data_IF_049806166067
#
_entry.id   IF_049806166067
#
_cell.length_a   1.000
_cell.length_b   1.000
_cell.length_c   1.000
_cell.angle_alpha   90.00
_cell.angle_beta   90.00
_cell.angle_gamma   90.00
#
_symmetry.space_group_name_H-M   'P 1'
#
loop_
_entity.id
_entity.type
_entity.pdbx_description
1 polymer ?
#
# COMPACT_ATOMS: atom_id res chain seq x y z
N UNK A 1 -10.88 -14.85 -2.93
CA UNK A 1 -11.60 -13.24 -2.02
C UNK A 1 -11.58 -11.83 -2.53
N UNK A 2 -12.70 -11.50 -2.84
CA UNK A 2 -13.57 -10.16 -3.60
C UNK A 2 -13.28 -8.76 -2.22
N UNK A 3 -12.19 -8.10 -3.35
CA UNK A 3 -11.59 -6.56 -2.55
C UNK A 3 -13.53 -5.87 -2.05
N UNK A 4 -13.85 -5.77 -0.81
CA UNK A 4 -14.97 -4.68 -0.89
C UNK A 4 -14.88 -3.27 -1.74
N UNK A 5 -16.46 -3.21 -2.33
CA UNK A 5 -16.34 -2.12 -3.12
C UNK A 5 -15.83 -2.54 -4.37
N UNK A 6 -15.30 -3.56 -5.10
CA UNK A 6 -14.91 -3.77 -6.16
C UNK A 6 -15.19 -5.23 -6.66
N UNK A 7 -15.18 -5.20 -7.86
CA UNK A 7 -15.46 -6.29 -8.55
C UNK A 7 -13.70 -7.09 -8.91
N UNK A 8 -12.82 -6.79 -8.64
CA UNK A 8 -11.79 -6.77 -8.87
C UNK A 8 -11.29 -8.21 -7.85
N UNK A 9 -11.00 -9.26 -8.61
CA UNK A 9 -10.38 -10.91 -7.74
C UNK A 9 -8.88 -10.43 -8.62
N UNK A 10 -8.02 -10.70 -7.47
CA UNK A 10 -7.00 -10.70 -7.31
C UNK A 10 -6.34 -12.43 -7.41
N UNK A 11 -5.22 -12.62 -8.50
CA UNK A 11 -4.88 -13.93 -8.90
C UNK A 11 -4.11 -14.55 -7.15
N UNK A 12 -4.32 -15.31 -7.11
CA UNK A 12 -3.35 -16.58 -5.85
C UNK A 12 -1.74 -16.06 -5.76
N UNK A 13 -1.26 -15.20 -4.83
CA UNK A 13 -0.01 -14.96 -4.34
C UNK A 13 0.76 -15.96 -4.96
N UNK A 14 1.65 -15.69 -5.94
CA UNK A 14 2.82 -16.47 -5.91
C UNK A 14 4.28 -16.64 -5.44
N UNK A 15 4.55 -17.57 -4.46
CA UNK A 15 5.55 -16.95 -3.44
C UNK A 15 6.93 -15.35 -3.89
N UNK A 16 7.72 -16.35 -4.45
CA UNK A 16 8.18 -16.22 -5.85
C UNK A 16 7.95 -14.87 -6.33
N UNK A 17 7.54 -14.60 -6.77
CA UNK A 17 7.18 -13.28 -7.73
C UNK A 17 6.81 -12.24 -6.43
N UNK A 18 5.84 -12.86 -5.85
CA UNK A 18 5.46 -11.27 -4.67
C UNK A 18 7.23 -11.25 -3.96
N UNK A 19 8.45 -11.65 -3.76
CA UNK A 19 9.20 -11.65 -3.18
C UNK A 19 10.09 -10.72 -4.54
N UNK A 20 10.23 -11.37 -6.02
CA UNK A 20 10.86 -10.28 -6.64
C UNK A 20 10.46 -8.96 -6.62
N UNK A 21 8.95 -9.11 -6.45
CA UNK A 21 7.92 -7.27 -6.88
C UNK A 21 8.71 -6.52 -5.59
N UNK A 22 8.41 -7.43 -4.33
CA UNK A 22 9.31 -6.48 -3.13
C UNK A 22 10.21 -6.11 -3.02
N UNK A 23 11.55 -7.11 -3.79
CA UNK A 23 12.73 -6.87 -4.13
C UNK A 23 13.00 -5.37 -4.84
N UNK A 24 12.16 -5.72 -6.14
CA UNK A 24 12.05 -4.46 -6.80
C UNK A 24 12.01 -3.05 -6.54
N UNK A 25 10.57 -3.04 -5.80
CA UNK A 25 9.85 -1.77 -5.36
C UNK A 25 11.26 -1.16 -4.14
N UNK A 26 12.09 -2.06 -3.47
CA UNK A 26 13.19 -1.88 -2.06
C UNK A 26 13.99 -1.53 -3.27
N UNK A 27 14.43 -1.98 -4.30
CA UNK A 27 15.50 -1.42 -5.18
C UNK A 27 15.10 -0.27 -5.98
N UNK A 28 14.10 0.41 -5.83
CA UNK A 28 13.82 1.61 -7.37
C UNK A 28 14.84 2.85 -6.44
N UNK A 29 15.16 3.27 -6.61
CA UNK A 29 15.73 4.23 -5.89
C UNK A 29 14.96 6.04 -5.75
N UNK A 30 14.32 5.37 -4.56
CA UNK A 30 13.24 6.22 -4.27
C UNK A 30 13.28 6.94 -2.93
N UNK A 31 12.38 8.12 -3.06
CA UNK A 31 12.55 8.84 -1.42
C UNK A 31 11.84 7.17 -0.68
N UNK A 32 11.96 6.94 0.87
CA UNK A 32 11.28 6.36 1.58
C UNK A 32 9.93 6.04 1.90
N UNK A 33 9.34 6.98 1.63
CA UNK A 33 7.99 7.43 1.99
C UNK A 33 7.40 7.11 0.45
N UNK A 34 8.03 7.06 -0.30
CA UNK A 34 7.19 6.37 -2.17
C UNK A 34 7.89 4.63 -1.94
N UNK A 35 9.03 4.58 -1.45
CA UNK A 35 8.97 3.09 -1.28
C UNK A 35 7.78 2.51 -0.40
N UNK A 36 7.50 3.29 0.93
CA UNK A 36 6.70 2.32 1.80
C UNK A 36 5.17 2.12 0.88
N UNK A 37 4.54 3.56 0.29
CA UNK A 37 3.91 3.57 -0.19
C UNK A 37 3.32 2.45 -1.44
N UNK A 38 4.39 2.21 -2.00
CA UNK A 38 4.23 1.56 -3.12
C UNK A 38 4.57 -0.06 -2.50
N UNK A 39 4.97 -0.79 -1.29
CA UNK A 39 4.85 -1.45 -0.67
C UNK A 39 3.53 -1.55 -0.15
N UNK A 40 2.88 -1.06 0.08
CA UNK A 40 1.40 -0.74 0.92
C UNK A 40 0.42 -1.23 -0.04
N UNK A 41 0.89 -0.02 -1.04
CA UNK A 41 -0.63 -0.77 -2.18
C UNK A 41 -0.12 -1.74 -3.01
N UNK A 42 0.49 -2.27 -2.76
CA UNK A 42 1.62 -3.91 -3.77
C UNK A 42 0.36 -4.77 -2.41
N UNK A 43 0.80 -4.88 -1.53
CA UNK A 43 0.28 -5.90 -0.18
C UNK A 43 -1.46 -5.88 -0.30
N UNK A 44 -1.51 -4.96 -0.43
CA UNK A 44 -3.19 -4.71 -0.27
C UNK A 44 -3.92 -5.37 -1.75
N UNK A 45 -3.24 -5.03 -2.60
CA UNK A 45 -3.86 -4.98 -4.27
C UNK A 45 -3.57 -6.78 -4.18
N UNK A 46 -2.12 -7.57 -4.06
CA UNK A 46 -2.14 -8.67 -4.21
C UNK A 46 -2.68 -9.69 -2.72
N UNK A 47 -3.20 -8.96 -2.12
CA UNK A 47 -3.99 -9.82 -0.94
C UNK A 47 -2.85 -10.83 -0.01
N UNK A 48 -1.57 -10.40 -0.11
CA UNK A 48 -0.79 -11.25 0.35
C UNK A 48 -1.05 -11.90 1.53
N UNK A 49 -1.79 -11.10 2.76
CA UNK A 49 -2.07 -11.64 4.19
C UNK A 49 -3.46 -12.54 3.81
N UNK A 50 -3.68 -13.23 4.31
CA UNK A 50 -4.92 -14.33 4.35
C UNK A 50 -5.69 -13.37 5.32
N UNK A 51 -5.68 -12.84 6.58
CA UNK A 51 -6.89 -12.18 7.08
C UNK A 51 -5.76 -10.73 7.84
N UNK A 52 -6.89 -9.83 7.31
CA UNK A 52 -6.76 -8.21 8.19
C UNK A 52 -5.45 -7.85 6.81
N UNK A 53 -6.11 -7.92 5.54
CA UNK A 53 -4.67 -7.71 4.75
C UNK A 53 -4.83 -6.40 4.71
N UNK A 54 -5.48 -5.15 4.55
CA UNK A 54 -5.29 -3.61 4.37
C UNK A 54 -4.39 -3.43 5.80
N UNK A 55 -5.07 -3.82 7.18
CA UNK A 55 -3.95 -3.80 8.38
C UNK A 55 -3.03 -4.16 8.16
N UNK A 56 -2.84 -5.59 7.69
CA UNK A 56 -1.29 -5.46 7.83
C UNK A 56 -0.56 -5.26 6.73
N UNK A 57 -0.78 -4.67 5.23
CA UNK A 57 -0.08 -3.78 4.93
C UNK A 57 0.05 -3.01 5.06
N UNK A 58 -0.63 -2.14 5.81
CA UNK A 58 -0.21 -0.98 6.41
C UNK A 58 1.09 -1.12 7.64
N UNK A 59 1.06 -1.82 7.98
CA UNK A 59 1.66 -2.30 9.05
C UNK A 59 3.29 -2.76 8.17
N UNK A 60 3.13 -3.50 7.52
CA UNK A 60 4.46 -3.97 6.53
C UNK A 60 5.07 -2.88 6.10
N UNK A 61 4.16 -1.61 5.68
CA UNK A 61 4.79 -0.54 5.04
C UNK A 61 5.59 0.15 6.09
N UNK A 62 4.70 0.01 7.42
CA UNK A 62 5.34 0.84 8.14
C UNK A 62 6.65 0.56 9.08
N UNK A 63 6.74 -0.78 9.26
CA UNK A 63 8.19 -1.34 9.33
C UNK A 63 9.44 -0.58 8.78
N UNK A 64 9.38 -0.88 7.62
CA UNK A 64 9.87 -0.10 6.52
C UNK A 64 9.89 0.97 7.23
N UNK A 65 9.53 1.69 6.82
CA UNK A 65 9.01 3.45 6.85
C UNK A 65 9.96 3.41 8.02
N UNK A 66 9.25 3.95 9.19
CA UNK A 66 9.68 3.49 10.30
C UNK A 66 11.68 2.63 10.55
N UNK A 67 12.08 1.78 10.03
CA UNK A 67 13.30 1.09 10.43
C UNK A 67 14.37 2.32 9.59
N UNK A 68 13.52 3.13 8.07
CA UNK A 68 14.46 3.83 7.66
C UNK A 68 14.51 5.11 8.21
N UNK A 69 13.86 5.62 9.42
CA UNK A 69 13.39 7.33 9.87
C UNK A 69 12.50 8.17 9.19
N UNK A 70 11.70 7.17 8.11
CA UNK A 70 10.98 8.37 7.26
C UNK A 70 9.45 9.02 8.07
N UNK A 71 9.52 8.41 8.85
CA UNK A 71 8.05 8.34 9.51
C UNK A 71 7.12 6.96 9.55
N UNK A 72 5.88 7.15 9.58
CA UNK A 72 4.72 6.50 9.39
C UNK A 72 3.23 6.69 8.63
N UNK A 73 2.65 5.28 8.61
CA UNK A 73 1.47 5.86 7.93
C UNK A 73 0.68 5.41 8.57
N UNK A 74 -0.62 6.63 8.46
CA UNK A 74 -1.84 6.19 8.85
C UNK A 74 -3.22 6.56 8.35
N UNK A 75 -4.24 6.14 8.07
CA UNK A 75 -5.10 6.64 7.39
C UNK A 75 -5.94 7.40 8.57
N UNK A 76 -6.36 8.71 8.25
CA UNK A 76 -7.23 9.19 9.19
C UNK A 76 -8.75 8.39 8.94
N UNK A 77 -9.56 8.75 9.72
CA UNK A 77 -10.76 8.20 10.10
C UNK A 77 -11.76 8.93 9.00
N UNK A 78 -11.73 10.52 8.96
CA UNK A 78 -12.64 10.98 7.79
C UNK A 78 -11.70 11.36 6.82
N UNK A 79 -10.52 10.70 6.52
CA UNK A 79 -9.95 10.24 5.11
C UNK A 79 -10.16 8.68 4.48
N UNK A 80 -10.87 7.85 5.12
CA UNK A 80 -10.80 6.83 4.93
C UNK A 80 -11.82 6.21 3.90
N UNK A 81 -13.14 7.21 3.46
CA UNK A 81 -14.24 7.24 2.43
C UNK A 81 -13.22 7.42 1.17
N UNK A 82 -12.79 8.32 1.12
CA UNK A 82 -12.04 8.46 0.03
C UNK A 82 -10.59 7.40 -0.11
N UNK A 83 -9.91 7.58 0.72
CA UNK A 83 -8.93 6.22 0.38
C UNK A 83 -9.62 5.22 -0.17
N UNK A 84 -10.42 4.32 -0.04
CA UNK A 84 -11.39 3.69 -0.52
C UNK A 84 -12.03 3.87 -1.28
N UNK A 85 -12.03 4.93 -1.99
CA UNK A 85 -12.70 5.10 -3.48
C UNK A 85 -11.30 5.15 -4.39
N UNK A 86 -10.11 5.88 -4.35
CA UNK A 86 -9.16 5.89 -4.85
C UNK A 86 -8.54 3.91 -4.87
N UNK A 87 -8.68 3.79 -3.40
CA UNK A 87 -8.38 1.80 -3.60
C UNK A 87 -9.20 1.47 -4.82
N UNK A 88 -10.06 1.14 -5.15
CA UNK A 88 -11.44 0.65 -5.85
C UNK A 88 -10.58 1.22 -7.05
N UNK A 89 -10.61 2.19 -7.26
CA UNK A 89 -10.16 2.89 -8.81
C UNK A 89 -8.28 2.03 -9.25
N UNK A 90 -7.46 2.09 -8.08
CA UNK A 90 -6.27 1.54 -8.40
C UNK A 90 -6.17 -0.07 -8.92
N UNK A 91 -7.42 -0.51 -8.03
CA UNK A 91 -7.14 -2.02 -8.15
C UNK A 91 -8.42 -2.47 -9.53
N UNK A 92 -8.89 -1.67 -9.85
CA UNK A 92 -9.24 -1.66 -11.33
C UNK A 92 -8.53 -1.20 -12.58
N UNK A 93 -7.45 -0.74 -12.30
CA UNK A 93 -6.11 -0.71 -13.07
C UNK A 93 -6.16 1.13 -13.43
N UNK A 94 -6.62 1.69 -12.11
CA UNK A 94 -6.28 3.20 -12.38
C UNK A 94 -4.67 3.52 -11.95
N UNK A 95 -3.79 4.36 -12.32
CA UNK A 95 -2.50 4.87 -12.36
C UNK A 95 -1.93 5.04 -10.44
N UNK A 96 -1.14 4.28 -10.38
CA UNK A 96 -0.61 4.08 -8.64
C UNK A 96 -0.50 5.83 -8.18
N UNK A 97 -0.06 6.81 -8.85
CA UNK A 97 -0.14 7.57 -8.82
C UNK A 97 -0.47 8.57 -8.08
N UNK A 98 -2.15 8.56 -8.34
CA UNK A 98 -3.41 9.24 -7.59
C UNK A 98 -3.65 9.02 -6.24
N UNK A 99 -3.28 7.32 -5.89
CA UNK A 99 -3.74 6.78 -4.72
C UNK A 99 -2.40 7.15 -3.70
N UNK A 100 -1.35 6.91 -4.38
CA UNK A 100 0.05 7.13 -3.71
C UNK A 100 0.13 8.80 -3.45
N UNK A 101 -0.48 9.88 -4.47
CA UNK A 101 -0.03 11.48 -3.74
C UNK A 101 -0.71 11.68 -2.76
N UNK A 102 -2.13 10.62 -2.95
CA UNK A 102 -3.19 11.02 -1.53
C UNK A 102 -2.49 10.71 -0.06
N UNK A 103 -1.92 9.11 -0.49
CA UNK A 103 -1.29 8.68 1.03
C UNK A 103 -0.34 9.84 1.13
N UNK A 104 0.64 10.43 0.45
CA UNK A 104 1.33 11.28 0.70
C UNK A 104 0.64 12.69 1.37
N UNK A 105 -0.11 12.92 0.84
CA UNK A 105 -0.60 14.22 1.46
C UNK A 105 -1.37 14.17 2.78
N UNK A 106 -2.10 12.72 2.64
CA UNK A 106 -2.96 13.23 4.35
C UNK A 106 -2.98 11.48 5.02
N UNK A 107 -1.71 10.70 4.84
CA UNK A 107 -1.84 9.52 5.44
C UNK A 107 0.06 9.86 6.07
N UNK A 108 0.48 10.34 5.59
CA UNK A 108 1.68 10.16 6.07
C UNK A 108 2.38 11.36 7.68
N UNK A 109 3.02 10.62 8.80
CA UNK A 109 3.31 11.36 9.38
C UNK A 109 4.68 11.67 9.66
N UNK A 110 5.33 12.66 9.64
CA UNK A 110 6.99 12.74 9.95
C UNK A 110 7.33 12.68 11.67
N UNK A 111 8.53 12.28 11.69
CA UNK A 111 8.80 11.73 13.29
C UNK A 111 9.73 13.31 13.31
N UNK A 112 9.53 13.80 14.05
CA UNK A 112 10.02 14.97 14.68
C UNK A 112 11.24 14.83 15.57
#
# INVERSE_FOLDING_TARGET
>A
VTIGGSSYVPPLPNELDVKEKIREIIEESDEVINTAIKLCLYCMKTQIFLDGNKRASVIFANHYLISHGGGFLVIPEKEVPEFKRLLVKYYEGEDITVIADFMKKYCWKKIE
#
